data_IF_707406947612
#
_entry.id   IF_707406947612
#
_cell.length_a   1.000
_cell.length_b   1.000
_cell.length_c   1.000
_cell.angle_alpha   90.00
_cell.angle_beta   90.00
_cell.angle_gamma   90.00
#
_symmetry.space_group_name_H-M   'P 1'
#
loop_
_entity.id
_entity.type
_entity.pdbx_description
1 polymer ?
#
# COMPACT_ATOMS: atom_id res chain seq x y z
N UNK A 1 46.09 20.49 3.16
CA UNK A 1 46.09 19.46 3.99
C UNK A 1 44.96 19.74 5.11
N UNK A 2 44.46 21.10 4.97
CA UNK A 2 43.22 21.19 5.82
C UNK A 2 41.74 21.86 4.98
N UNK A 3 40.93 22.01 4.78
CA UNK A 3 39.63 22.56 4.39
C UNK A 3 38.82 22.90 5.67
N UNK A 4 37.95 23.85 5.45
CA UNK A 4 36.92 24.74 6.33
C UNK A 4 35.47 23.49 6.56
N UNK A 5 34.72 23.45 7.70
CA UNK A 5 33.88 22.50 7.93
C UNK A 5 32.79 23.48 8.55
N UNK A 6 31.63 23.46 9.10
CA UNK A 6 30.64 23.81 9.89
C UNK A 6 31.43 23.13 11.22
N UNK A 7 31.12 23.90 12.32
CA UNK A 7 31.28 23.46 13.53
C UNK A 7 30.14 23.16 14.18
N UNK A 8 28.78 23.59 14.11
CA UNK A 8 27.50 23.07 14.46
C UNK A 8 27.02 22.66 13.63
N UNK A 9 25.60 21.26 13.66
CA UNK A 9 24.42 21.26 12.66
C UNK A 9 25.58 19.26 12.72
N UNK A 10 24.93 19.23 11.61
CA UNK A 10 25.80 18.18 10.13
C UNK A 10 27.40 18.49 10.16
N UNK A 11 27.93 19.47 10.73
CA UNK A 11 29.27 19.83 10.76
C UNK A 11 29.46 19.66 8.79
N UNK A 12 28.92 20.06 8.01
CA UNK A 12 28.91 19.24 6.37
C UNK A 12 30.99 20.44 5.82
N UNK A 13 31.15 20.04 4.73
CA UNK A 13 32.51 20.10 4.15
C UNK A 13 32.00 21.76 3.23
N UNK A 14 32.66 22.43 3.44
CA UNK A 14 32.54 23.94 2.48
C UNK A 14 33.34 23.71 1.23
N UNK A 15 32.92 23.67 0.10
CA UNK A 15 33.23 24.10 -1.28
C UNK A 15 33.37 25.26 -1.72
N UNK A 16 33.58 25.71 -2.93
CA UNK A 16 33.33 26.40 -3.47
C UNK A 16 31.92 26.87 -4.34
N UNK A 17 31.38 25.95 -4.29
CA UNK A 17 29.79 25.59 -4.74
C UNK A 17 28.90 25.89 -3.23
N UNK A 18 29.60 25.62 -2.15
CA UNK A 18 28.36 25.75 -0.93
C UNK A 18 29.01 27.16 0.06
N UNK A 19 29.82 27.93 -0.45
CA UNK A 19 30.40 28.99 0.35
C UNK A 19 29.61 29.81 0.17
N UNK A 20 28.62 29.70 -0.62
CA UNK A 20 27.48 30.73 -0.93
C UNK A 20 26.67 30.60 0.37
N UNK A 21 26.27 29.83 0.89
CA UNK A 21 25.78 29.23 2.02
C UNK A 21 25.50 29.70 3.30
N UNK A 22 27.14 30.34 3.67
CA UNK A 22 27.57 30.73 4.91
C UNK A 22 26.94 32.07 5.31
N UNK A 23 26.04 32.10 6.51
CA UNK A 23 25.81 33.23 6.85
C UNK A 23 26.41 34.07 7.60
N UNK A 24 26.85 34.89 8.26
CA UNK A 24 27.35 36.20 9.16
C UNK A 24 27.19 35.17 10.81
N UNK A 25 28.03 35.18 11.00
CA UNK A 25 28.14 35.00 12.33
C UNK A 25 27.73 32.79 12.12
N UNK A 26 28.20 32.35 11.55
CA UNK A 26 28.12 30.94 11.54
C UNK A 26 30.03 30.67 12.10
N UNK A 27 29.59 29.84 13.06
CA UNK A 27 31.24 29.20 13.38
C UNK A 27 31.81 27.89 12.39
N UNK A 28 32.56 28.51 12.16
CA UNK A 28 33.67 27.21 11.19
C UNK A 28 34.90 26.82 11.82
N UNK A 29 35.40 25.56 11.66
CA UNK A 29 36.73 25.00 11.75
C UNK A 29 37.44 24.39 10.94
N UNK A 30 38.67 24.60 11.22
CA UNK A 30 39.23 24.33 10.55
C UNK A 30 39.47 22.47 10.63
N UNK A 31 39.39 21.61 9.24
CA UNK A 31 39.05 20.55 9.37
C UNK A 31 40.27 19.49 8.71
N UNK A 32 40.87 18.43 9.00
CA UNK A 32 41.59 18.09 7.81
C UNK A 32 40.65 18.27 6.53
N UNK A 33 41.50 17.89 5.05
CA UNK A 33 40.66 17.66 3.84
C UNK A 33 40.16 16.99 2.96
N UNK A 34 38.89 16.70 2.84
CA UNK A 34 37.91 15.07 2.58
C UNK A 34 39.11 14.13 2.18
N UNK A 35 39.79 14.62 0.95
CA UNK A 35 40.58 13.54 0.61
C UNK A 35 41.80 12.78 1.03
N UNK A 36 42.12 13.89 2.04
CA UNK A 36 43.27 13.00 3.05
C UNK A 36 42.61 12.28 4.30
N UNK A 37 41.23 12.77 4.68
CA UNK A 37 40.35 11.96 5.59
C UNK A 37 40.00 10.98 4.79
N UNK A 38 39.64 10.81 3.95
CA UNK A 38 39.19 9.22 2.84
C UNK A 38 40.44 8.25 2.80
N UNK A 39 41.27 8.64 2.75
CA UNK A 39 42.88 8.22 2.75
C UNK A 39 43.01 8.09 4.31
N UNK A 40 43.07 8.32 5.08
CA UNK A 40 43.20 7.61 6.70
C UNK A 40 42.39 7.06 6.95
N UNK A 41 41.02 7.05 6.41
CA UNK A 41 40.20 6.31 7.14
C UNK A 41 40.07 4.68 6.66
N UNK A 42 40.73 4.65 5.06
CA UNK A 42 40.55 3.39 4.10
C UNK A 42 41.67 3.13 4.61
N UNK A 43 42.97 3.75 5.09
CA UNK A 43 44.14 3.18 5.72
C UNK A 43 43.86 2.60 6.99
N UNK A 44 43.19 3.01 7.86
CA UNK A 44 42.56 2.60 9.33
C UNK A 44 41.73 1.58 9.55
N UNK A 45 40.55 1.43 8.56
CA UNK A 45 39.90 0.28 8.26
C UNK A 45 40.05 -0.71 7.95
N UNK A 46 41.53 -0.78 7.38
CA UNK A 46 42.42 -2.39 6.90
C UNK A 46 43.08 -2.39 8.22
N UNK A 47 43.22 -1.99 9.23
CA UNK A 47 44.28 -1.73 10.62
C UNK A 47 43.96 -2.84 11.44
N UNK A 48 45.48 -3.85 11.42
CA UNK A 48 45.20 -4.92 11.93
C UNK A 48 44.60 -5.17 13.73
N UNK A 49 44.03 -4.11 14.30
CA UNK A 49 43.63 -3.79 15.30
C UNK A 49 42.15 -3.48 15.34
N UNK A 50 41.46 -4.28 16.50
CA UNK A 50 39.98 -4.05 16.36
C UNK A 50 39.46 -2.88 16.18
N UNK A 51 39.90 -2.21 17.83
CA UNK A 51 39.91 -0.97 18.04
C UNK A 51 40.21 0.52 17.35
N UNK A 52 41.50 -0.02 16.38
CA UNK A 52 41.23 1.57 15.69
C UNK A 52 40.39 1.26 14.44
N UNK A 53 40.05 -0.21 14.22
CA UNK A 53 39.29 -0.26 12.74
C UNK A 53 37.74 0.05 13.40
N UNK A 54 37.44 0.10 14.29
CA UNK A 54 35.99 0.44 14.55
C UNK A 54 35.44 1.44 14.59
N UNK A 55 36.70 2.19 15.63
CA UNK A 55 36.92 4.14 15.70
C UNK A 55 36.61 4.10 14.22
N UNK A 56 37.48 4.32 13.18
CA UNK A 56 37.65 4.64 11.72
C UNK A 56 36.34 4.22 10.84
N UNK A 57 35.75 2.83 11.58
CA UNK A 57 33.93 2.95 10.44
C UNK A 57 33.26 3.98 11.29
N UNK A 58 33.37 4.17 12.74
CA UNK A 58 32.78 5.25 13.52
C UNK A 58 32.47 6.23 12.88
N UNK A 59 33.41 7.01 12.41
CA UNK A 59 34.17 8.34 12.22
C UNK A 59 33.47 8.21 10.50
N UNK A 60 33.62 6.68 9.89
CA UNK A 60 33.28 6.82 8.39
C UNK A 60 31.59 6.73 7.99
N UNK A 61 31.18 6.51 9.27
CA UNK A 61 29.84 6.22 9.12
C UNK A 61 29.09 7.76 9.16
N UNK A 62 30.22 9.02 10.48
CA UNK A 62 29.58 9.86 10.56
C UNK A 62 30.26 11.13 8.94
N UNK A 63 30.72 10.92 8.01
CA UNK A 63 31.51 11.74 7.50
C UNK A 63 31.05 10.83 6.08
N UNK A 64 30.07 9.72 5.45
CA UNK A 64 29.98 9.60 4.80
C UNK A 64 28.23 9.84 4.38
N UNK A 65 27.56 10.85 4.73
CA UNK A 65 26.85 11.44 5.03
C UNK A 65 27.07 12.85 4.26
N UNK A 66 28.45 13.43 4.69
CA UNK A 66 28.58 14.35 3.40
C UNK A 66 28.85 14.26 2.36
N UNK A 67 28.30 14.63 0.88
CA UNK A 67 28.76 14.38 -0.69
C UNK A 67 30.13 14.64 -1.21
N UNK A 68 31.16 15.36 -0.25
CA UNK A 68 31.91 15.71 -0.43
C UNK A 68 33.28 14.72 0.00
N UNK A 69 33.14 14.22 0.95
CA UNK A 69 33.99 13.26 1.76
C UNK A 69 33.20 12.02 0.61
N UNK A 70 32.19 12.01 0.49
CA UNK A 70 31.43 10.49 -0.19
C UNK A 70 32.18 10.20 -1.60
N UNK A 71 32.37 11.54 -2.04
CA UNK A 71 32.98 11.62 -3.35
C UNK A 71 34.11 11.04 -3.32
N UNK A 72 34.90 11.94 -2.69
CA UNK A 72 36.38 11.39 -2.34
C UNK A 72 36.40 9.63 -1.90
N UNK A 73 35.87 9.14 -1.02
CA UNK A 73 35.99 7.97 -0.99
C UNK A 73 35.69 7.27 -1.51
N UNK A 74 34.99 7.41 -2.27
CA UNK A 74 33.75 6.52 -3.60
C UNK A 74 34.99 6.30 -4.61
N UNK A 75 35.53 7.49 -5.15
CA UNK A 75 36.77 7.96 -5.88
C UNK A 75 38.08 6.62 -5.58
N UNK A 76 38.42 6.22 -4.56
CA UNK A 76 39.26 5.56 -4.27
C UNK A 76 38.80 4.16 -3.88
N UNK A 77 37.50 3.61 -4.23
CA UNK A 77 36.97 2.32 -4.45
C UNK A 77 37.05 2.28 -2.44
N UNK A 78 36.25 2.72 -2.63
CA UNK A 78 35.92 2.95 -0.82
C UNK A 78 34.53 2.10 -0.77
N UNK A 79 34.17 1.57 -1.50
CA UNK A 79 32.95 0.45 -1.77
C UNK A 79 32.93 -0.61 -1.49
N UNK A 80 34.07 -1.14 -2.49
CA UNK A 80 34.75 -2.36 -2.43
C UNK A 80 35.22 -2.81 -0.92
N UNK A 81 35.81 -1.80 -0.44
CA UNK A 81 36.51 -1.90 0.69
C UNK A 81 35.28 -2.31 1.72
N UNK A 82 33.98 -1.83 1.52
CA UNK A 82 33.05 -1.87 2.92
C UNK A 82 32.12 -3.34 2.74
N UNK A 83 31.91 -3.51 0.98
CA UNK A 83 31.22 -4.96 0.87
C UNK A 83 32.05 -6.02 0.90
N UNK A 84 33.33 -5.86 1.31
CA UNK A 84 34.72 -6.78 1.50
C UNK A 84 34.44 -7.33 3.18
N UNK A 85 34.47 -6.18 3.90
CA UNK A 85 34.40 -5.97 5.30
C UNK A 85 33.10 -6.77 5.93
N UNK A 86 31.85 -6.43 5.31
CA UNK A 86 30.53 -7.40 5.57
C UNK A 86 30.91 -8.87 4.67
N UNK A 87 31.16 -8.88 3.88
CA UNK A 87 31.32 -10.57 3.22
C UNK A 87 32.26 -11.12 4.23
N UNK A 88 33.42 -10.36 4.95
CA UNK A 88 34.20 -11.33 5.78
C UNK A 88 33.76 -11.32 7.13
N UNK A 89 32.75 -10.80 7.57
CA UNK A 89 32.28 -10.74 9.05
C UNK A 89 31.72 -12.35 9.87
N UNK A 90 31.98 -13.13 8.30
CA UNK A 90 31.22 -14.32 9.27
C UNK A 90 32.36 -14.79 10.70
N UNK A 91 33.04 -14.49 10.79
CA UNK A 91 34.02 -14.74 11.78
C UNK A 91 34.25 -14.01 13.16
N UNK A 92 33.18 -12.84 12.97
CA UNK A 92 33.62 -11.75 13.72
C UNK A 92 32.37 -11.29 14.66
N UNK A 93 30.97 -11.65 14.73
CA UNK A 93 29.41 -11.63 15.16
C UNK A 93 29.38 -11.80 16.48
N UNK A 94 30.31 -12.34 17.48
CA UNK A 94 30.27 -12.19 18.63
C UNK A 94 30.81 -10.94 19.38
N UNK A 95 31.66 -10.42 18.57
CA UNK A 95 32.15 -9.41 19.14
C UNK A 95 32.62 -8.18 18.67
N UNK A 96 31.88 -8.31 17.59
CA UNK A 96 32.02 -6.77 16.16
C UNK A 96 30.34 -6.18 15.77
N UNK A 97 29.45 -6.51 16.74
CA UNK A 97 28.08 -6.39 16.00
C UNK A 97 27.91 -4.46 15.69
N UNK A 98 28.76 -3.81 16.30
CA UNK A 98 29.12 -2.48 16.31
C UNK A 98 29.72 -2.16 15.03
N UNK A 99 30.99 -2.55 15.39
CA UNK A 99 31.58 -2.38 13.68
C UNK A 99 30.95 -2.78 12.37
N UNK A 100 30.04 -3.59 12.70
CA UNK A 100 29.09 -3.85 11.22
C UNK A 100 27.95 -3.10 11.48
N UNK A 101 27.52 -2.50 12.36
CA UNK A 101 26.42 -1.37 12.39
C UNK A 101 27.24 -0.39 11.82
N UNK A 102 28.03 0.35 11.94
CA UNK A 102 28.60 1.83 11.39
C UNK A 102 29.11 1.56 9.83
N UNK A 103 29.64 0.32 9.52
CA UNK A 103 30.02 -0.30 8.40
C UNK A 103 28.56 -0.39 7.28
N UNK A 104 27.76 -0.81 7.99
CA UNK A 104 26.06 -0.79 7.25
C UNK A 104 25.75 0.85 6.87
N UNK A 105 26.02 1.48 7.99
CA UNK A 105 25.51 2.60 8.06
C UNK A 105 26.43 3.59 6.75
N UNK A 106 27.92 3.36 7.14
CA UNK A 106 28.64 4.55 6.45
C UNK A 106 28.09 3.56 4.70
N UNK A 107 28.01 2.83 4.35
CA UNK A 107 27.83 2.11 3.23
C UNK A 107 26.41 2.56 2.38
N UNK A 108 25.17 2.69 3.47
CA UNK A 108 23.84 3.27 3.20
C UNK A 108 24.22 4.79 2.50
N UNK A 109 24.67 5.14 3.19
CA UNK A 109 25.28 6.72 3.35
C UNK A 109 25.80 7.36 2.10
N UNK A 110 26.77 5.98 1.53
CA UNK A 110 27.59 6.34 0.69
C UNK A 110 26.74 5.74 -0.68
N UNK A 111 26.11 5.19 -0.64
CA UNK A 111 24.76 4.73 -1.80
C UNK A 111 23.54 5.87 -2.16
N UNK A 112 22.98 6.32 -1.04
CA UNK A 112 22.36 7.22 -1.28
C UNK A 112 22.58 9.06 -1.50
N UNK A 113 23.32 8.73 -1.77
CA UNK A 113 23.98 10.34 -3.06
C UNK A 113 23.64 9.99 -4.07
N UNK A 114 23.36 8.67 -4.82
CA UNK A 114 23.73 8.36 -6.02
C UNK A 114 24.30 8.16 -6.94
N UNK A 115 25.56 8.32 -6.36
CA UNK A 115 26.80 8.88 -7.37
C UNK A 115 27.36 7.36 -8.06
N UNK A 116 26.76 6.38 -7.39
CA UNK A 116 27.23 4.74 -7.64
C UNK A 116 25.85 4.02 -8.31
N UNK A 117 25.84 3.18 -9.42
CA UNK A 117 24.67 2.31 -9.28
C UNK A 117 24.50 1.32 -7.92
N UNK A 118 23.17 0.70 -8.24
CA UNK A 118 23.19 -0.09 -7.32
C UNK A 118 23.47 -1.23 -8.13
N UNK A 119 24.00 -1.57 -9.00
CA UNK A 119 24.08 -2.77 -9.92
C UNK A 119 25.34 -3.36 -9.57
N UNK A 120 26.33 -2.17 -9.22
CA UNK A 120 27.69 -2.90 -9.23
C UNK A 120 27.72 -4.27 -7.61
N UNK A 121 26.79 -3.69 -6.66
CA UNK A 121 27.33 -5.00 -5.46
C UNK A 121 26.89 -5.93 -5.84
N UNK A 122 28.03 -6.81 -5.29
CA UNK A 122 27.80 -7.84 -5.19
C UNK A 122 26.75 -9.09 -4.83
N UNK A 123 26.09 -10.06 -5.66
CA UNK A 123 24.96 -11.07 -4.98
C UNK A 123 25.97 -12.14 -3.92
N UNK A 124 27.28 -11.47 -3.48
CA UNK A 124 27.45 -12.54 -1.97
C UNK A 124 27.08 -11.50 -0.79
N UNK A 125 27.35 -10.67 -1.25
CA UNK A 125 26.78 -9.07 -0.61
C UNK A 125 25.66 -9.18 -0.10
N UNK A 126 24.63 -9.08 -1.07
CA UNK A 126 23.09 -9.33 -0.99
C UNK A 126 22.40 -10.28 0.26
N UNK A 127 23.14 -11.49 -0.51
CA UNK A 127 22.54 -12.48 0.12
C UNK A 127 22.99 -12.63 1.53
N UNK A 128 24.41 -12.18 2.19
CA UNK A 128 24.78 -11.62 3.10
C UNK A 128 23.75 -10.47 4.44
N UNK A 129 23.57 -9.71 3.89
CA UNK A 129 22.56 -8.35 4.15
C UNK A 129 21.15 -9.26 4.23
N UNK A 130 20.29 -10.09 3.25
CA UNK A 130 19.50 -10.71 3.29
C UNK A 130 19.11 -12.15 4.33
N UNK A 131 20.56 -12.78 4.38
CA UNK A 131 20.91 -13.57 5.62
C UNK A 131 20.49 -12.77 7.18
N UNK A 132 21.47 -11.85 7.39
CA UNK A 132 20.82 -10.85 8.55
C UNK A 132 19.39 -10.80 8.71
N UNK A 133 18.58 -10.67 7.95
CA UNK A 133 17.66 -10.71 8.37
C UNK A 133 16.44 -12.10 8.15
N UNK A 134 17.17 -12.85 8.00
CA UNK A 134 16.57 -13.93 8.00
C UNK A 134 16.54 -14.68 9.46
N UNK A 135 17.57 -14.31 9.96
CA UNK A 135 18.47 -14.76 11.12
C UNK A 135 17.50 -14.07 12.44
N UNK A 136 17.18 -15.30 13.56
CA UNK A 136 16.20 -14.37 14.48
C UNK A 136 17.25 -13.72 15.85
N UNK A 137 18.41 -13.91 15.32
CA UNK A 137 19.17 -13.61 17.08
C UNK A 137 20.51 -12.45 16.24
N UNK A 138 19.69 -11.27 15.71
CA UNK A 138 20.55 -10.34 15.07
C UNK A 138 20.28 -9.25 15.78
N UNK A 139 21.56 -8.42 16.11
CA UNK A 139 21.71 -7.34 16.73
C UNK A 139 20.39 -6.24 15.91
N UNK A 140 19.92 -4.95 16.79
CA UNK A 140 18.59 -4.33 16.43
C UNK A 140 19.14 -3.41 15.22
N UNK A 141 20.68 -2.93 15.83
CA UNK A 141 20.94 -2.15 14.68
C UNK A 141 21.69 -2.90 13.04
N UNK A 142 21.99 -3.79 13.58
CA UNK A 142 22.65 -4.49 11.98
C UNK A 142 20.67 -4.94 11.36
N UNK A 143 19.87 -5.08 12.23
CA UNK A 143 18.97 -5.32 11.40
C UNK A 143 18.03 -4.15 10.71
N UNK A 144 18.47 -3.30 11.62
CA UNK A 144 17.78 -1.69 11.08
C UNK A 144 18.28 -1.39 9.93
N UNK A 145 19.38 -1.54 9.83
CA UNK A 145 20.53 -1.00 8.44
C UNK A 145 20.41 -2.24 7.38
N UNK A 146 20.26 -3.62 7.68
CA UNK A 146 19.61 -4.68 6.75
C UNK A 146 18.95 -4.12 5.96
N UNK A 147 17.96 -4.38 6.73
CA UNK A 147 15.97 -3.60 6.04
C UNK A 147 16.32 -2.36 5.00
N UNK A 148 16.83 -1.47 5.88
CA UNK A 148 16.72 0.17 5.26
C UNK A 148 17.98 -0.40 3.59
N UNK A 149 19.10 -1.17 3.52
CA UNK A 149 19.60 -1.56 2.67
C UNK A 149 18.91 -2.03 1.85
N UNK A 150 18.60 -3.41 2.10
CA UNK A 150 17.19 -3.65 0.69
C UNK A 150 16.61 -3.02 0.21
N UNK A 151 15.56 -2.51 1.10
CA UNK A 151 14.57 -1.32 0.61
C UNK A 151 14.99 -0.98 -0.37
N UNK A 152 16.37 0.13 -0.23
CA UNK A 152 16.94 0.95 -1.03
C UNK A 152 17.40 0.47 -2.34
N UNK A 153 17.96 -1.30 -2.43
CA UNK A 153 18.50 -2.03 -3.54
C UNK A 153 17.44 -2.43 -4.34
N UNK A 154 15.80 -2.78 -3.62
CA UNK A 154 14.65 -2.67 -4.17
C UNK A 154 13.64 -1.53 -5.20
N UNK A 155 14.27 -0.45 -4.49
CA UNK A 155 13.56 0.40 -4.64
C UNK A 155 14.32 1.39 -6.08
N UNK A 156 15.71 0.88 -6.29
CA UNK A 156 16.47 1.58 -7.33
C UNK A 156 17.13 0.45 -8.20
N UNK A 157 16.48 -0.64 -8.23
CA UNK A 157 17.09 -1.55 -9.31
C UNK A 157 16.11 -2.93 -9.59
N UNK A 158 15.45 -3.10 -10.71
CA UNK A 158 14.53 -4.00 -10.69
C UNK A 158 15.27 -5.36 -10.78
N UNK A 159 16.71 -5.56 -11.26
CA UNK A 159 16.88 -7.03 -11.21
C UNK A 159 17.58 -7.75 -10.03
N UNK A 160 17.85 -6.34 -8.95
CA UNK A 160 18.17 -6.74 -7.76
C UNK A 160 16.97 -6.79 -6.99
N UNK A 161 15.92 -6.21 -7.05
CA UNK A 161 14.85 -6.81 -6.99
C UNK A 161 14.14 -8.24 -6.62
N UNK A 162 14.35 -8.67 -8.18
CA UNK A 162 14.10 -10.49 -8.96
C UNK A 162 15.35 -11.06 -7.28
N UNK A 163 15.89 -11.07 -7.14
CA UNK A 163 16.89 -11.42 -6.29
C UNK A 163 16.81 -11.39 -4.49
N UNK A 164 16.36 -10.09 -4.37
CA UNK A 164 15.99 -9.88 -3.25
C UNK A 164 14.34 -11.22 -2.04
N UNK A 165 13.68 -10.72 -3.53
CA UNK A 165 12.37 -11.74 -3.79
C UNK A 165 12.62 -13.06 -3.67
N UNK A 166 13.67 -13.57 -3.95
CA UNK A 166 14.44 -15.36 -3.72
C UNK A 166 14.75 -15.45 -2.50
N UNK A 167 15.59 -14.35 -1.95
CA UNK A 167 16.18 -14.58 -0.83
C UNK A 167 15.44 -13.84 0.26
N UNK A 168 14.45 -13.41 0.46
CA UNK A 168 13.41 -13.12 2.00
C UNK A 168 12.69 -13.77 1.40
N UNK A 169 11.87 -14.43 2.68
CA UNK A 169 10.20 -14.91 2.41
C UNK A 169 9.38 -13.92 3.36
N UNK A 170 8.21 -13.88 3.16
CA UNK A 170 6.75 -13.49 4.00
C UNK A 170 6.96 -13.53 4.71
N UNK A 171 7.03 -14.77 5.29
CA UNK A 171 6.62 -15.18 6.77
C UNK A 171 8.35 -14.34 7.66
N UNK A 172 8.93 -14.17 7.45
CA UNK A 172 10.60 -13.49 7.71
C UNK A 172 9.83 -12.16 8.10
N UNK A 173 9.31 -11.61 6.79
CA UNK A 173 9.27 -10.30 7.40
C UNK A 173 8.40 -10.21 8.11
N UNK A 174 7.12 -10.93 8.31
CA UNK A 174 6.12 -11.18 9.11
C UNK A 174 6.33 -11.44 10.79
N UNK A 175 7.82 -11.96 11.27
CA UNK A 175 8.22 -12.08 12.37
C UNK A 175 8.89 -10.86 12.68
N UNK A 176 9.29 -9.80 11.84
CA UNK A 176 9.77 -8.75 12.07
C UNK A 176 8.94 -7.57 12.63
N UNK A 177 7.66 -7.99 12.58
CA UNK A 177 6.22 -7.08 12.44
C UNK A 177 6.15 -6.99 14.08
N UNK A 178 6.12 -8.77 14.67
CA UNK A 178 5.79 -9.01 15.78
C UNK A 178 6.74 -8.22 16.68
N UNK A 179 7.71 -8.07 16.79
CA UNK A 179 8.89 -7.55 17.40
C UNK A 179 8.20 -6.13 18.01
N UNK A 180 8.24 -5.75 19.92
CA UNK A 180 7.99 -4.35 20.20
C UNK A 180 8.83 -2.98 19.71
N UNK A 181 9.58 -3.30 18.75
CA UNK A 181 10.84 -2.40 18.32
C UNK A 181 9.85 -1.56 17.20
N UNK A 182 9.21 -0.76 17.09
CA UNK A 182 8.24 0.37 16.31
C UNK A 182 9.50 0.77 15.07
N UNK A 183 10.91 0.75 14.87
CA UNK A 183 11.68 1.26 14.29
C UNK A 183 12.12 -0.11 13.91
N UNK A 184 12.06 -1.09 13.43
CA UNK A 184 12.00 -2.01 13.30
C UNK A 184 11.14 -2.02 12.29
N UNK A 185 9.82 -2.68 12.96
CA UNK A 185 8.30 -2.91 11.97
C UNK A 185 8.31 -1.73 11.08
N UNK A 186 8.63 -0.31 11.13
CA UNK A 186 9.02 0.39 9.68
C UNK A 186 9.68 0.38 8.55
N UNK A 187 10.77 -0.06 9.12
CA UNK A 187 11.84 -0.44 7.95
C UNK A 187 11.52 -2.17 7.48
N UNK A 188 10.34 -2.49 8.22
CA UNK A 188 9.88 -4.00 7.65
C UNK A 188 8.69 -4.03 6.95
N UNK A 189 7.78 -2.94 7.11
CA UNK A 189 6.54 -2.23 6.23
C UNK A 189 7.26 -1.46 5.17
N UNK A 190 8.64 -0.80 4.82
CA UNK A 190 8.70 -0.20 4.23
C UNK A 190 9.43 -1.26 3.01
N UNK A 191 10.43 -1.85 3.39
CA UNK A 191 10.76 -3.03 2.62
C UNK A 191 9.94 -3.69 1.98
N UNK A 192 8.18 -4.31 2.91
CA UNK A 192 7.21 -4.57 1.82
C UNK A 192 7.05 -3.76 1.02
N UNK A 193 6.80 -2.79 1.65
CA UNK A 193 6.15 -1.49 0.38
C UNK A 193 7.17 -1.64 -0.77
N UNK A 194 8.51 -1.49 -0.50
CA UNK A 194 9.07 -1.84 -1.86
C UNK A 194 9.21 -2.82 -2.81
N UNK A 195 9.15 -3.75 -2.20
CA UNK A 195 8.70 -4.96 -3.09
C UNK A 195 7.26 -4.98 -3.62
N UNK A 196 6.25 -4.26 -3.02
CA UNK A 196 4.92 -4.65 -3.52
C UNK A 196 5.10 -3.87 -4.78
N UNK A 197 5.52 -2.29 -4.61
CA UNK A 197 5.53 -1.03 -5.96
C UNK A 197 6.50 -1.67 -7.18
N UNK A 198 7.81 -2.38 -6.69
CA UNK A 198 8.26 -2.64 -7.91
C UNK A 198 7.61 -4.32 -8.48
N UNK A 199 6.60 -5.27 -7.91
CA UNK A 199 6.67 -6.68 -8.43
C UNK A 199 6.13 -6.09 -10.03
N UNK A 200 6.11 -7.08 -11.44
CA UNK A 200 5.79 -6.69 -12.03
C UNK A 200 3.68 -6.69 -11.92
N UNK A 201 2.92 -6.18 -13.34
CA UNK A 201 1.69 -6.57 -13.11
C UNK A 201 1.35 -7.42 -13.20
N UNK A 202 1.76 -8.26 -14.18
CA UNK A 202 1.37 -9.91 -13.96
C UNK A 202 1.53 -10.84 -12.96
N UNK A 203 2.10 -10.29 -12.07
CA UNK A 203 2.57 -11.26 -10.79
C UNK A 203 1.87 -10.34 -9.13
N UNK A 204 1.05 -9.35 -10.03
CA UNK A 204 0.63 -8.62 -8.19
C UNK A 204 -0.66 -8.93 -8.41
N UNK A 205 -1.44 -10.11 -9.11
CA UNK A 205 -2.94 -10.35 -9.36
C UNK A 205 -2.73 -11.67 -9.09
N UNK A 206 -2.41 -13.13 -9.63
CA UNK A 206 -2.25 -14.32 -9.09
C UNK A 206 -2.87 -14.52 -7.83
N UNK A 207 -3.86 -14.59 -7.34
CA UNK A 207 -4.83 -15.08 -6.60
C UNK A 207 -4.85 -16.84 -6.74
N UNK A 208 -4.43 -18.03 -6.46
CA UNK A 208 -4.71 -19.79 -6.38
C UNK A 208 -3.23 -20.55 -6.47
N UNK A 209 -2.25 -20.47 -5.50
CA UNK A 209 -1.85 -21.35 -5.29
C UNK A 209 -1.39 -21.94 -3.78
N UNK A 210 -0.73 -23.14 -3.34
CA UNK A 210 -1.09 -22.96 -1.55
C UNK A 210 0.43 -22.61 -0.70
N UNK A 211 0.12 -22.54 0.33
CA UNK A 211 0.43 -21.40 1.71
C UNK A 211 1.45 -21.74 2.25
N UNK A 212 2.85 -22.66 2.22
CA UNK A 212 3.73 -22.56 2.84
C UNK A 212 5.24 -22.84 2.63
N UNK A 213 5.61 -22.63 1.50
CA UNK A 213 7.21 -22.76 1.28
C UNK A 213 7.49 -21.98 -0.01
N UNK A 214 7.21 -20.77 -0.30
CA UNK A 214 7.27 -19.62 -1.83
C UNK A 214 7.84 -18.54 -0.98
N UNK A 215 8.86 -18.09 -2.22
CA UNK A 215 9.59 -17.26 -1.84
C UNK A 215 8.59 -15.64 -2.23
N UNK A 216 9.46 -14.73 -2.17
CA UNK A 216 8.71 -12.77 -1.86
C UNK A 216 8.28 -12.57 -3.39
N UNK A 217 7.71 -13.18 -4.23
CA UNK A 217 7.16 -13.06 -5.78
C UNK A 217 6.14 -13.11 -5.91
N UNK A 218 5.16 -13.96 -4.88
CA UNK A 218 3.67 -14.02 -4.43
C UNK A 218 3.38 -13.39 -3.41
N UNK A 219 3.30 -11.78 -3.55
CA UNK A 219 2.79 -11.24 -2.51
C UNK A 219 1.65 -10.74 -3.22
N UNK A 220 1.18 -11.13 -3.87
CA UNK A 220 -0.79 -11.24 -4.23
C UNK A 220 -1.15 -12.54 -3.79
N UNK A 221 -0.27 -13.36 -3.02
CA UNK A 221 -1.39 -14.49 -2.18
C UNK A 221 -2.42 -14.18 -1.15
N UNK A 222 -3.79 -14.38 -1.56
CA UNK A 222 -4.88 -14.12 -0.32
C UNK A 222 -4.61 -14.44 1.68
N UNK A 223 -3.69 -15.36 1.09
CA UNK A 223 -3.50 -15.78 2.83
C UNK A 223 -2.53 -15.23 3.09
N UNK A 224 -1.14 -14.80 2.53
CA UNK A 224 -0.33 -14.24 2.88
C UNK A 224 -0.75 -12.05 3.50
N UNK A 225 -1.22 -11.60 2.38
CA UNK A 225 -1.98 -10.46 2.72
C UNK A 225 -2.64 -10.22 3.45
N UNK A 226 -3.86 -11.68 3.89
CA UNK A 226 -4.36 -11.87 5.44
C UNK A 226 -3.39 -12.04 6.35
N UNK A 227 -2.28 -12.43 6.28
CA UNK A 227 -1.63 -12.65 7.59
C UNK A 227 -0.94 -11.47 8.35
N UNK A 228 -0.36 -10.79 6.99
CA UNK A 228 0.38 -9.55 7.10
C UNK A 228 -0.80 -8.37 7.63
N UNK A 229 -1.74 -8.52 7.26
CA UNK A 229 -3.38 -7.67 7.83
C UNK A 229 -3.37 -7.70 9.19
N UNK A 230 -4.03 -8.72 9.34
CA UNK A 230 -3.80 -9.12 11.32
C UNK A 230 -2.35 -8.74 11.90
N UNK A 231 -1.34 -9.19 11.45
CA UNK A 231 0.25 -8.66 12.05
C UNK A 231 0.18 -7.21 12.25
N UNK A 232 0.03 -6.52 11.09
CA UNK A 232 -0.11 -4.88 10.75
C UNK A 232 -1.36 -4.14 12.13
N UNK A 233 -2.18 -4.93 12.24
CA UNK A 233 -3.70 -4.83 12.93
C UNK A 233 -3.10 -4.75 14.27
N UNK A 234 -2.61 -5.97 14.85
CA UNK A 234 -2.52 -6.63 15.97
C UNK A 234 -0.89 -5.58 16.69
N UNK A 235 0.15 -5.25 16.24
CA UNK A 235 1.43 -4.87 16.38
C UNK A 235 1.61 -3.85 16.33
N UNK A 236 0.98 -3.13 15.02
CA UNK A 236 1.10 -1.99 14.87
C UNK A 236 -0.32 -0.98 15.09
N UNK A 237 -1.27 -1.24 14.49
CA UNK A 237 -2.27 0.00 14.83
C UNK A 237 -2.85 -0.32 16.32
N UNK A 238 -3.03 -1.80 16.56
CA UNK A 238 -3.41 -1.77 18.29
C UNK A 238 -2.43 -2.35 19.10
N UNK A 239 -1.18 -1.66 18.70
CA UNK A 239 0.13 -1.84 19.68
C UNK A 239 0.17 -0.86 20.75
N UNK A 240 0.80 -0.98 21.69
CA UNK A 240 1.19 -0.43 22.71
C UNK A 240 1.69 0.71 22.61
N UNK A 241 2.24 0.93 21.51
CA UNK A 241 3.07 2.24 21.65
C UNK A 241 2.63 3.07 20.64
N UNK A 242 2.61 4.57 20.79
CA UNK A 242 1.76 5.61 19.83
C UNK A 242 2.50 5.63 18.53
N UNK A 243 2.01 5.96 17.36
CA UNK A 243 2.39 5.28 15.94
C UNK A 243 2.77 6.67 15.74
N UNK A 244 4.41 6.66 15.44
CA UNK A 244 4.99 7.72 15.22
C UNK A 244 5.00 8.27 13.54
N UNK A 245 5.36 9.65 13.19
CA UNK A 245 5.20 9.82 11.41
C UNK A 245 5.53 8.90 10.88
N UNK A 246 6.86 8.72 10.86
CA UNK A 246 7.05 7.42 9.75
C UNK A 246 6.71 6.48 9.52
N UNK A 247 6.55 5.49 10.57
CA UNK A 247 4.92 4.53 10.71
C UNK A 247 4.14 4.77 9.73
N UNK A 248 3.05 5.73 10.38
CA UNK A 248 2.25 6.32 9.21
C UNK A 248 2.25 6.63 8.36
N UNK A 249 3.08 7.51 7.59
CA UNK A 249 3.58 6.98 6.56
C UNK A 249 3.69 5.91 5.71
N UNK A 250 4.49 4.73 6.16
CA UNK A 250 4.76 3.57 5.52
C UNK A 250 3.12 2.43 6.10
N UNK A 251 2.35 2.93 6.68
CA UNK A 251 0.92 2.46 6.58
C UNK A 251 -0.18 3.25 5.57
N UNK A 252 0.27 4.39 5.52
CA UNK A 252 -0.22 5.07 4.47
C UNK A 252 -0.09 4.73 2.86
N UNK A 253 1.02 4.42 2.64
CA UNK A 253 1.90 3.94 1.01
C UNK A 253 1.23 2.70 0.95
N UNK A 254 1.42 1.93 2.23
CA UNK A 254 0.73 0.10 2.14
C UNK A 254 -1.20 0.34 1.74
N UNK A 255 -1.57 1.32 2.39
CA UNK A 255 -2.93 1.59 1.71
C UNK A 255 -2.97 1.90 0.75
N UNK A 256 -2.12 3.22 -0.13
CA UNK A 256 -2.29 3.04 -1.51
C UNK A 256 -2.32 1.91 -2.12
N UNK A 257 -1.13 1.48 -2.17
CA UNK A 257 -0.72 -0.13 -2.81
C UNK A 257 -2.13 -1.02 -2.89
N UNK A 258 -2.28 -1.29 -1.59
CA UNK A 258 -3.15 -2.46 -1.38
C UNK A 258 -4.64 -2.08 -2.18
N UNK A 259 -5.01 -0.52 -2.18
CA UNK A 259 -5.87 -0.32 -2.63
C UNK A 259 -5.94 -0.07 -4.49
N UNK A 260 -4.91 -0.02 -4.89
CA UNK A 260 -4.50 0.11 -6.32
C UNK A 260 -4.52 -1.28 -7.02
N UNK A 261 -4.48 -2.48 -6.01
CA UNK A 261 -4.17 -4.02 -7.01
C UNK A 261 -6.28 -3.80 -7.68
N UNK A 262 -7.27 -3.00 -6.93
CA UNK A 262 -8.53 -2.99 -7.49
C UNK A 262 -8.54 -1.44 -9.22
N UNK A 263 -7.30 -1.29 -9.33
CA UNK A 263 -7.06 -0.12 -10.50
C UNK A 263 -7.45 -1.10 -11.30
N UNK A 264 -7.08 -2.25 -11.64
CA UNK A 264 -7.38 -3.22 -13.20
C UNK A 264 -8.27 -3.42 -13.34
N UNK A 265 -8.77 -3.66 -12.57
CA UNK A 265 -10.76 -4.52 -12.31
C UNK A 265 -11.72 -2.71 -12.65
N UNK A 266 -11.01 -2.13 -12.09
CA UNK A 266 -11.85 -0.81 -12.22
C UNK A 266 -11.61 -0.18 -13.72
N UNK A 267 -10.45 -0.27 -14.49
CA UNK A 267 -10.25 -0.01 -16.19
C UNK A 267 -10.73 -1.07 -17.08
N UNK A 268 -10.88 -2.21 -16.48
CA UNK A 268 -11.43 -2.90 -17.09
C UNK A 268 -12.92 -3.26 -17.54
N UNK A 269 -13.57 -2.79 -19.23
CA UNK A 269 -14.70 -3.09 -19.37
C UNK A 269 -15.36 -4.00 -19.45
N UNK A 270 -16.30 -4.04 -19.04
CA UNK A 270 -17.14 -5.97 -19.77
C UNK A 270 -17.06 -6.09 -20.90
N UNK A 271 -16.80 -7.37 -21.22
CA UNK A 271 -17.10 -7.95 -22.57
C UNK A 271 -18.92 -8.16 -22.71
N UNK A 272 -19.58 -7.64 -23.65
CA UNK A 272 -21.05 -8.24 -23.76
C UNK A 272 -21.25 -9.32 -24.31
N UNK A 273 -20.56 -9.88 -25.07
CA UNK A 273 -20.21 -11.16 -25.75
C UNK A 273 -19.84 -12.46 -25.00
N UNK A 274 -18.81 -12.05 -23.67
CA UNK A 274 -18.57 -12.94 -22.85
C UNK A 274 -19.93 -14.00 -22.10
N UNK A 275 -19.84 -15.18 -22.15
CA UNK A 275 -21.08 -15.99 -21.43
C UNK A 275 -20.18 -15.87 -20.38
N UNK A 276 -18.85 -16.00 -19.37
CA UNK A 276 -18.91 -16.11 -18.04
C UNK A 276 -18.90 -14.52 -17.40
N UNK A 277 -18.76 -13.41 -18.14
CA UNK A 277 -19.25 -12.47 -17.10
C UNK A 277 -20.33 -12.27 -17.51
N UNK A 278 -21.51 -12.70 -18.19
CA UNK A 278 -23.20 -12.30 -18.25
C UNK A 278 -23.39 -13.38 -17.09
N UNK A 279 -22.74 -14.41 -16.74
CA UNK A 279 -23.25 -15.75 -16.13
C UNK A 279 -23.46 -14.86 -14.78
N UNK A 280 -22.41 -13.82 -14.44
CA UNK A 280 -22.63 -13.03 -13.28
C UNK A 280 -23.37 -12.21 -12.98
N UNK A 281 -24.41 -11.57 -13.83
CA UNK A 281 -25.62 -10.38 -14.26
C UNK A 281 -26.40 -11.18 -13.74
N UNK A 282 -26.85 -12.40 -14.92
CA UNK A 282 -27.35 -13.64 -14.23
C UNK A 282 -27.78 -14.34 -12.84
N UNK A 283 -26.77 -14.59 -12.21
CA UNK A 283 -26.88 -14.24 -11.22
C UNK A 283 -27.08 -13.60 -10.09
N UNK A 284 -26.78 -11.71 -10.12
CA UNK A 284 -27.45 -11.20 -9.47
C UNK A 284 -28.79 -10.59 -9.46
N UNK A 285 -29.53 -11.68 -11.14
CA UNK A 285 -30.65 -11.22 -10.76
C UNK A 285 -31.31 -12.67 -10.50
N UNK A 286 -30.63 -13.41 -10.49
CA UNK A 286 -30.88 -14.89 -9.91
C UNK A 286 -31.23 -14.80 -8.15
N UNK A 287 -30.10 -13.91 -7.40
CA UNK A 287 -30.72 -14.03 -6.19
C UNK A 287 -31.61 -12.80 -5.43
N UNK A 288 -31.80 -12.40 -6.49
CA UNK A 288 -32.63 -11.09 -6.36
C UNK A 288 -34.22 -11.39 -6.04
N UNK A 289 -34.55 -11.61 -7.45
CA UNK A 289 -36.04 -12.43 -7.80
C UNK A 289 -35.96 -14.01 -7.35
N UNK A 290 -35.39 -15.02 -6.57
CA UNK A 290 -35.70 -15.88 -6.28
C UNK A 290 -36.74 -16.52 -5.72
N UNK A 291 -37.36 -15.28 -5.31
CA UNK A 291 -39.08 -15.95 -4.89
C UNK A 291 -39.84 -16.04 -6.33
N UNK A 292 -39.68 -15.19 -7.15
CA UNK A 292 -40.65 -16.03 -7.87
C UNK A 292 -40.63 -16.75 -9.08
N UNK A 293 -39.60 -17.41 -9.23
CA UNK A 293 -38.91 -18.79 -10.30
C UNK A 293 -39.65 -19.95 -9.58
N UNK A 294 -39.77 -20.00 -8.74
CA UNK A 294 -40.40 -21.41 -8.25
C UNK A 294 -41.69 -21.92 -8.92
N UNK A 295 -42.13 -20.92 -8.93
CA UNK A 295 -43.78 -20.51 -9.20
C UNK A 295 -44.20 -20.78 -10.59
N UNK A 296 -43.27 -20.47 -11.50
CA UNK A 296 -43.50 -20.27 -12.89
C UNK A 296 -42.85 -20.86 -13.83
N UNK A 297 -41.78 -21.92 -13.30
CA UNK A 297 -41.05 -22.95 -13.94
C UNK A 297 -42.03 -24.34 -14.51
N UNK A 298 -43.23 -24.06 -15.86
CA UNK A 298 -43.63 -24.92 -16.86
C UNK A 298 -42.54 -25.03 -17.92
N UNK A 299 -42.32 -26.04 -18.19
CA UNK A 299 -41.04 -26.66 -19.50
C UNK A 299 -41.95 -26.17 -20.69
N UNK A 300 -42.23 -24.84 -21.48
CA UNK A 300 -42.78 -24.60 -22.07
C UNK A 300 -42.98 -23.48 -22.79
N UNK A 301 -42.26 -22.03 -22.14
CA UNK A 301 -42.54 -20.82 -22.44
C UNK A 301 -40.95 -20.47 -23.46
N UNK A 302 -41.57 -20.32 -24.77
CA UNK A 302 -40.69 -19.95 -25.44
C UNK A 302 -39.50 -18.90 -25.41
N UNK A 303 -38.59 -19.17 -25.90
CA UNK A 303 -37.18 -17.95 -25.83
C UNK A 303 -37.49 -16.68 -25.88
N UNK A 304 -38.50 -16.24 -26.69
CA UNK A 304 -38.71 -14.58 -26.19
C UNK A 304 -39.61 -14.54 -25.19
N UNK A 305 -40.66 -15.12 -24.81
CA UNK A 305 -41.16 -14.96 -23.33
C UNK A 305 -40.30 -14.66 -22.01
N UNK A 306 -39.01 -15.71 -22.10
CA UNK A 306 -37.75 -15.29 -21.18
C UNK A 306 -37.08 -14.13 -21.66
N UNK A 307 -36.62 -13.94 -22.30
CA UNK A 307 -35.85 -12.27 -23.22
C UNK A 307 -37.13 -11.30 -22.18
N UNK A 308 -38.23 -11.58 -22.61
CA UNK A 308 -38.85 -10.37 -21.75
C UNK A 308 -38.87 -10.17 -20.22
N UNK A 309 -39.15 -11.29 -19.63
CA UNK A 309 -38.87 -11.54 -18.17
C UNK A 309 -37.35 -10.79 -17.92
N UNK A 310 -36.17 -11.73 -18.42
CA UNK A 310 -34.84 -10.73 -18.23
C UNK A 310 -34.90 -9.65 -18.44
N UNK A 311 -35.60 -9.09 -19.41
CA UNK A 311 -35.39 -7.26 -19.70
C UNK A 311 -36.26 -6.40 -18.65
N UNK A 312 -37.20 -6.93 -18.16
CA UNK A 312 -38.13 -7.00 -17.07
C UNK A 312 -37.36 -6.85 -16.12
N UNK A 313 -36.81 -7.89 -15.16
CA UNK A 313 -36.12 -7.62 -14.17
C UNK A 313 -34.74 -7.04 -14.05
N UNK A 314 -34.16 -6.88 -15.14
CA UNK A 314 -32.93 -5.96 -15.30
C UNK A 314 -33.43 -4.13 -14.75
N UNK A 315 -34.61 -3.92 -15.60
CA UNK A 315 -35.01 -2.94 -15.39
C UNK A 315 -35.69 -2.71 -14.18
N UNK A 316 -36.32 -3.81 -13.17
CA UNK A 316 -36.82 -3.58 -11.93
C UNK A 316 -35.07 -3.36 -10.88
N UNK A 317 -34.39 -4.15 -11.54
CA UNK A 317 -32.94 -3.70 -10.58
C UNK A 317 -31.98 -2.90 -10.92
N UNK A 318 -33.04 -1.33 -12.22
CA UNK A 318 -32.60 -0.54 -12.05
C UNK A 318 -31.51 -0.09 -13.06
N UNK A 319 -30.83 -1.12 -13.96
CA UNK A 319 -30.18 -1.08 -14.57
C UNK A 319 -30.76 -0.03 -15.98
N UNK A 320 -29.59 0.72 -16.62
CA UNK A 320 -29.79 1.94 -17.40
C UNK A 320 -30.22 1.21 -19.05
N UNK A 321 -29.26 -0.06 -19.37
CA UNK A 321 -29.73 -0.38 -20.30
C UNK A 321 -30.41 -2.11 -19.86
N UNK A 322 -31.62 -2.10 -19.94
CA UNK A 322 -32.10 -3.29 -19.43
C UNK A 322 -32.37 -4.56 -20.17
N UNK A 323 -32.06 -4.05 -21.51
CA UNK A 323 -32.23 -5.14 -22.83
C UNK A 323 -30.74 -5.97 -22.70
N UNK A 324 -29.87 -5.56 -22.14
CA UNK A 324 -28.59 -5.67 -22.27
C UNK A 324 -27.51 -4.45 -21.41
N UNK A 325 -27.64 -5.13 -20.17
CA UNK A 325 -27.30 -4.75 -18.87
C UNK A 325 -25.39 -4.50 -18.72
N UNK A 326 -24.88 -5.38 -19.60
CA UNK A 326 -23.32 -5.60 -19.87
C UNK A 326 -22.87 -4.03 -20.24
N UNK A 327 -23.39 -3.29 -21.33
CA UNK A 327 -23.70 -1.79 -21.91
C UNK A 327 -23.12 -0.92 -20.35
N UNK A 328 -23.78 -1.39 -19.71
CA UNK A 328 -23.76 0.00 -18.50
C UNK A 328 -22.04 -0.36 -17.69
N UNK A 329 -21.64 -1.61 -17.83
CA UNK A 329 -20.04 -1.41 -17.59
C UNK A 329 -19.38 -1.30 -18.24
N UNK A 330 -19.48 -1.11 -19.66
CA UNK A 330 -18.06 -0.46 -20.18
C UNK A 330 -17.88 0.88 -20.16
N UNK A 331 -18.56 1.74 -19.40
CA UNK A 331 -17.90 2.89 -18.57
C UNK A 331 -16.84 2.38 -18.16
N UNK A 332 -15.71 2.93 -18.10
CA UNK A 332 -14.29 3.16 -17.04
C UNK A 332 -13.84 4.40 -16.82
N UNK A 333 -14.00 5.20 -15.43
CA UNK A 333 -14.04 3.91 -14.29
C UNK A 333 -15.45 4.26 -14.01
N UNK A 334 -16.18 3.01 -12.83
CA UNK A 334 -15.40 1.26 -12.62
C UNK A 334 -15.65 0.79 -13.21
N UNK A 335 -16.12 0.47 -14.31
CA UNK A 335 -15.56 -0.38 -14.57
C UNK A 335 -16.52 -2.27 -13.94
N UNK A 336 -15.52 -3.49 -14.47
CA UNK A 336 -15.85 -4.13 -14.03
C UNK A 336 -15.78 -4.75 -12.39
N UNK A 337 -15.19 -3.36 -11.71
CA UNK A 337 -15.40 -3.41 -9.94
C UNK A 337 -16.21 -3.28 -9.73
N UNK A 338 -17.14 -2.65 -10.10
CA UNK A 338 -18.71 -2.23 -9.81
C UNK A 338 -19.04 -3.41 -9.29
N UNK A 339 -19.20 -4.28 -10.76
CA UNK A 339 -19.94 -5.73 -10.83
C UNK A 339 -19.33 -6.81 -9.20
N UNK A 340 -18.06 -6.73 -9.47
CA UNK A 340 -17.55 -7.11 -8.38
C UNK A 340 -18.32 -6.80 -7.15
N UNK A 341 -18.72 -6.05 -6.24
CA UNK A 341 -18.56 -5.35 -5.56
C UNK A 341 -20.46 -5.57 -5.67
N UNK A 342 -21.22 -5.41 -6.23
CA UNK A 342 -22.77 -5.74 -6.65
C UNK A 342 -22.63 -7.56 -6.23
N UNK A 343 -21.69 -8.01 -6.68
CA UNK A 343 -21.78 -9.45 -6.38
C UNK A 343 -21.63 -10.06 -5.17
N UNK A 344 -20.45 -9.47 -4.33
CA UNK A 344 -19.88 -9.71 -3.21
C UNK A 344 -21.34 -9.24 -2.42
N UNK A 345 -21.93 -8.24 -2.47
CA UNK A 345 -23.06 -7.86 -1.88
C UNK A 345 -24.55 -9.12 -1.77
N UNK A 346 -24.59 -9.14 -3.12
CA UNK A 346 -25.38 -10.33 -3.35
C UNK A 346 -25.16 -11.73 -2.43
N UNK A 347 -24.10 -12.32 -2.68
CA UNK A 347 -23.37 -13.53 -1.84
C UNK A 347 -22.70 -13.09 0.05
N UNK A 348 -22.74 -11.88 0.24
CA UNK A 348 -22.33 -12.22 1.68
C UNK A 348 -22.99 -11.32 2.44
N UNK A 349 -23.92 -10.27 1.74
CA UNK A 349 -25.00 -9.62 2.22
C UNK A 349 -26.19 -9.51 2.05
N UNK A 350 -26.97 -10.93 1.68
CA UNK A 350 -27.89 -11.27 0.69
C UNK A 350 -29.27 -10.91 1.09
N UNK A 351 -29.67 -10.92 2.43
CA UNK A 351 -30.59 -10.37 2.82
C UNK A 351 -30.70 -8.66 2.65
N UNK A 352 -30.00 -8.01 2.66
CA UNK A 352 -29.37 -6.52 2.65
C UNK A 352 -29.95 -6.16 0.59
N UNK A 353 -28.72 -6.95 0.06
CA UNK A 353 -29.59 -7.17 -1.15
C UNK A 353 -31.22 -7.17 -1.30
N UNK A 354 -31.30 -8.25 -1.32
CA UNK A 354 -32.86 -8.48 -1.80
C UNK A 354 -33.60 -7.08 -1.00
N UNK A 355 -33.37 -6.79 0.27
CA UNK A 355 -34.25 -5.56 0.70
C UNK A 355 -34.09 -4.42 -0.06
N UNK A 356 -32.64 -4.37 -0.35
CA UNK A 356 -32.74 -2.70 -1.49
C UNK A 356 -33.43 -3.19 -2.60
N UNK A 357 -33.25 -4.03 -3.22
CA UNK A 357 -33.93 -4.38 -5.11
C UNK A 357 -35.29 -4.37 -4.59
N UNK A 358 -36.18 -5.38 -4.00
CA UNK A 358 -37.04 -5.08 -3.81
C UNK A 358 -38.15 -4.25 -2.62
N UNK A 359 -37.22 -3.06 -2.13
CA UNK A 359 -37.72 -2.46 -2.01
C UNK A 359 -38.19 -0.87 -3.07
N UNK A 360 -37.12 -0.62 -4.43
CA UNK A 360 -37.00 -0.30 -4.94
C UNK A 360 -37.70 -0.82 -6.25
N UNK A 361 -38.41 -2.11 -6.57
CA UNK A 361 -38.65 -2.65 -7.43
C UNK A 361 -40.09 -2.52 -7.58
N UNK A 362 -40.86 -1.01 -7.18
CA UNK A 362 -42.43 -1.11 -7.98
C UNK A 362 -42.07 0.14 -9.48
N UNK A 363 -42.64 -0.34 -10.15
CA UNK A 363 -42.68 0.19 -11.52
C UNK A 363 -43.51 1.64 -12.05
N UNK A 364 -44.06 1.77 -10.84
CA UNK A 364 -45.09 2.97 -10.70
C UNK A 364 -44.59 3.58 -9.78
N UNK A 365 -43.45 3.79 -9.31
CA UNK A 365 -42.93 4.18 -7.88
C UNK A 365 -41.66 5.57 -8.33
N UNK A 366 -41.53 6.60 -8.78
CA UNK A 366 -41.06 7.49 -9.30
C UNK A 366 -40.27 8.28 -7.88
N UNK A 367 -40.02 7.38 -7.01
CA UNK A 367 -39.26 7.48 -6.27
C UNK A 367 -38.11 6.42 -5.57
N UNK A 368 -38.21 5.17 -6.64
CA UNK A 368 -37.40 4.46 -6.52
C UNK A 368 -36.08 4.64 -6.96
N UNK A 369 -34.99 4.19 -5.88
CA UNK A 369 -33.72 4.20 -6.47
C UNK A 369 -33.24 2.95 -7.42
N UNK A 370 -33.01 3.70 -8.38
CA UNK A 370 -32.66 2.31 -9.26
C UNK A 370 -30.90 1.58 -8.64
N UNK A 371 -30.93 0.70 -8.34
CA UNK A 371 -29.78 0.44 -8.07
C UNK A 371 -28.54 -0.37 -8.51
N UNK A 372 -29.19 -0.85 -9.74
CA UNK A 372 -27.92 -1.34 -10.87
C UNK A 372 -26.66 0.42 -11.27
N UNK A 373 -27.76 1.54 -11.46
CA UNK A 373 -27.08 3.04 -11.81
C UNK A 373 -26.55 3.30 -10.62
N UNK A 374 -27.29 3.36 -9.40
CA UNK A 374 -26.67 3.50 -7.77
C UNK A 374 -25.45 2.98 -7.46
N UNK A 375 -25.28 1.47 -7.67
CA UNK A 375 -24.17 0.97 -7.39
C UNK A 375 -22.90 1.00 -8.25
N UNK A 376 -23.19 1.50 -9.62
CA UNK A 376 -22.28 1.75 -10.65
C UNK A 376 -21.29 2.59 -10.56
N UNK A 377 -22.39 4.37 -9.79
CA UNK A 377 -22.07 5.64 -9.50
C UNK A 377 -21.42 5.50 -8.58
N UNK A 378 -21.87 4.70 -7.65
CA UNK A 378 -21.36 4.86 -6.17
C UNK A 378 -19.69 3.83 -5.84
N UNK A 379 -19.74 2.87 -6.84
CA UNK A 379 -18.21 2.44 -7.14
C UNK A 379 -17.40 3.38 -7.37
N UNK A 380 -17.85 4.25 -8.82
CA UNK A 380 -16.45 5.58 -9.05
C UNK A 380 -16.63 6.33 -8.05
N UNK A 381 -17.50 6.84 -7.27
CA UNK A 381 -17.28 7.98 -6.08
C UNK A 381 -16.47 7.07 -4.76
N UNK A 382 -16.58 5.82 -5.00
CA UNK A 382 -15.23 5.61 -3.44
C UNK A 382 -14.43 5.15 -4.41
N UNK A 383 -13.92 5.19 -5.51
CA UNK A 383 -12.54 5.22 -6.35
C UNK A 383 -11.84 6.39 -6.16
N UNK A 384 -12.88 7.39 -6.16
CA UNK A 384 -12.24 8.60 -6.17
C UNK A 384 -11.98 9.42 -5.29
N UNK A 385 -12.81 8.88 -3.85
CA UNK A 385 -12.42 9.33 -2.36
C UNK A 385 -11.48 8.37 -1.51
N UNK A 386 -11.17 7.38 -2.47
CA UNK A 386 -10.22 6.64 -1.78
C UNK A 386 -8.47 6.67 -2.50
N UNK A 387 -9.19 7.46 -3.70
CA UNK A 387 -7.27 7.53 -4.71
C UNK A 387 -7.46 6.85 -5.31
N UNK A 388 -8.04 5.27 -5.81
CA UNK A 388 -7.68 4.42 -6.46
C UNK A 388 -6.55 4.83 -7.55
N UNK A 389 -6.08 4.06 -8.07
CA UNK A 389 -4.66 4.16 -9.31
C UNK A 389 -3.87 5.31 -8.86
N UNK A 390 -3.83 6.54 -8.17
CA UNK A 390 -2.96 7.13 -7.78
C UNK A 390 -1.46 6.65 -6.92
N UNK A 391 -0.68 7.16 -7.66
CA UNK A 391 0.67 6.73 -6.78
C UNK A 391 1.07 7.19 -5.22
N UNK A 392 1.91 6.41 -4.31
CA UNK A 392 1.88 6.86 -2.79
C UNK A 392 2.71 7.98 -3.12
N UNK A 393 2.73 9.07 -2.29
CA UNK A 393 3.05 10.43 -2.58
C UNK A 393 4.01 10.71 -0.91
N UNK A 394 5.18 11.35 -1.11
CA UNK A 394 6.17 11.05 -0.12
C UNK A 394 5.40 12.26 1.23
N UNK A 395 4.48 13.05 0.91
CA UNK A 395 4.29 13.71 2.36
C UNK A 395 3.11 13.44 3.30
N UNK A 396 2.41 12.30 2.38
CA UNK A 396 1.18 12.03 3.12
C UNK A 396 1.35 11.04 3.86
N UNK A 397 0.60 11.22 5.16
CA UNK A 397 0.58 10.72 6.14
C UNK A 397 -1.06 9.96 6.76
N UNK A 398 -1.39 10.20 6.16
CA UNK A 398 -3.23 9.99 6.33
C UNK A 398 -3.86 8.58 5.60
N UNK A 399 -4.23 7.68 7.15
CA UNK A 399 -4.76 6.47 6.30
C UNK A 399 -5.75 5.85 7.39
N UNK A 400 -6.49 5.19 6.74
CA UNK A 400 -7.72 4.66 7.48
C UNK A 400 -7.72 3.37 8.32
N UNK A 401 -7.58 3.36 9.36
CA UNK A 401 -7.45 2.36 9.93
C UNK A 401 -8.74 0.88 10.03
N UNK A 402 -9.80 1.26 9.74
CA UNK A 402 -10.38 0.11 9.09
C UNK A 402 -10.52 -0.51 8.35
N UNK A 403 -9.55 -0.37 7.17
CA UNK A 403 -9.44 -0.77 6.45
C UNK A 403 -8.63 -2.02 6.63
N UNK A 404 -7.51 -2.42 7.99
CA UNK A 404 -6.62 -3.03 8.13
C UNK A 404 -7.95 -4.08 9.65
N UNK A 405 -9.31 -3.84 9.18
CA UNK A 405 -10.03 -4.42 9.98
C UNK A 405 -10.54 -5.86 9.18
N UNK A 406 -10.11 -5.92 7.66
CA UNK A 406 -11.32 -6.80 7.23
C UNK A 406 -10.45 -7.23 5.92
N UNK A 407 -10.55 -8.28 5.66
CA UNK A 407 -9.78 -8.55 4.11
C UNK A 407 -10.42 -7.90 3.01
N UNK A 408 -11.63 -8.00 2.60
CA UNK A 408 -12.70 -7.30 1.72
C UNK A 408 -13.03 -6.23 2.50
N UNK A 409 -12.56 -5.18 2.20
CA UNK A 409 -12.69 -3.82 3.23
C UNK A 409 -13.05 -2.92 2.19
N UNK A 410 -12.83 -2.73 1.04
CA UNK A 410 -13.83 -2.06 0.00
C UNK A 410 -14.87 -2.62 -0.33
N UNK A 411 -15.53 -3.88 -0.71
CA UNK A 411 -16.42 -4.27 -0.59
C UNK A 411 -17.13 -4.39 0.54
N UNK A 412 -17.07 -4.42 1.89
CA UNK A 412 -17.93 -3.76 2.67
C UNK A 412 -18.20 -2.69 3.08
N UNK A 413 -16.87 -1.65 2.82
CA UNK A 413 -17.31 -0.29 2.35
C UNK A 413 -18.25 -0.03 1.63
N UNK A 414 -18.22 -0.59 0.36
CA UNK A 414 -19.73 -0.53 -0.06
C UNK A 414 -20.70 -0.89 0.13
N UNK A 415 -20.49 -1.85 0.46
CA UNK A 415 -22.01 -2.65 1.17
C UNK A 415 -22.61 -1.32 2.63
N UNK A 416 -21.62 -0.90 2.90
CA UNK A 416 -22.23 -0.02 4.43
C UNK A 416 -22.56 1.41 3.22
N UNK A 417 -21.37 1.81 2.27
CA UNK A 417 -22.42 2.50 1.46
C UNK A 417 -23.52 2.99 0.83
N UNK A 418 -24.02 1.68 -0.24
CA UNK A 418 -24.84 1.48 -1.03
C UNK A 418 -26.32 1.55 0.20
N UNK A 419 -26.35 1.03 1.24
CA UNK A 419 -27.29 1.13 2.50
C UNK A 419 -27.72 2.83 2.63
N UNK A 420 -26.26 3.49 2.51
CA UNK A 420 -26.19 4.60 2.85
C UNK A 420 -27.53 5.53 2.33
N UNK A 421 -26.65 5.44 0.51
CA UNK A 421 -27.14 5.55 -0.16
C UNK A 421 -28.81 5.62 -0.47
N UNK A 422 -29.23 4.49 -0.25
CA UNK A 422 -31.36 4.17 -0.59
C UNK A 422 -31.36 4.59 0.69
N UNK A 423 -30.68 4.94 2.04
CA UNK A 423 -31.19 5.65 3.07
C UNK A 423 -31.37 7.33 3.01
N UNK A 424 -30.37 7.70 1.98
CA UNK A 424 -30.26 9.35 1.81
C UNK A 424 -31.13 9.54 0.80
N UNK A 425 -31.60 8.73 -0.21
CA UNK A 425 -32.44 9.02 -1.38
C UNK A 425 -33.77 9.05 -0.78
N UNK A 426 -34.14 7.89 0.16
CA UNK A 426 -35.67 8.55 0.79
C UNK A 426 -36.00 9.49 2.08
N UNK A 427 -34.74 9.74 2.61
CA UNK A 427 -34.76 11.10 3.25
C UNK A 427 -34.97 12.32 2.37
N UNK A 428 -34.05 12.38 1.15
CA UNK A 428 -34.55 13.49 0.00
C UNK A 428 -35.72 13.30 -0.66
N UNK A 429 -36.36 12.50 -0.49
CA UNK A 429 -37.71 11.98 -0.99
C UNK A 429 -37.48 12.14 -2.77
N UNK A 430 -35.85 11.79 -3.19
CA UNK A 430 -35.83 12.49 -4.60
C UNK A 430 -36.29 11.24 -5.36
N UNK A 431 -35.81 11.68 -6.54
CA UNK A 431 -36.38 11.42 -8.33
C UNK A 431 -35.20 10.42 -8.65
N UNK A 432 -35.90 10.16 -10.10
CA UNK A 432 -34.44 10.51 -10.99
C UNK A 432 -33.94 11.59 -11.57
N UNK A 433 -34.40 12.27 -11.18
CA UNK A 433 -33.54 13.87 -11.90
C UNK A 433 -32.84 14.07 -10.89
N UNK A 434 -32.84 13.96 -9.71
CA UNK A 434 -32.31 14.16 -8.11
C UNK A 434 -30.80 13.25 -8.15
N UNK A 435 -30.63 12.19 -9.07
CA UNK A 435 -29.55 11.61 -9.04
C UNK A 435 -28.51 11.89 -8.84
N UNK A 436 -28.22 12.97 -9.63
CA UNK A 436 -26.59 13.33 -9.24
C UNK A 436 -26.20 14.50 -7.86
N UNK A 437 -27.74 15.01 -7.42
CA UNK A 437 -27.64 15.72 -6.11
C UNK A 437 -27.68 14.71 -4.90
N UNK A 438 -27.97 13.53 -5.05
CA UNK A 438 -28.30 12.57 -4.26
C UNK A 438 -26.58 12.21 -3.67
N UNK A 439 -26.13 11.85 -5.27
CA UNK A 439 -24.73 11.00 -5.12
C UNK A 439 -23.58 12.11 -4.49
N UNK A 440 -23.91 13.41 -4.64
CA UNK A 440 -23.06 14.12 -4.00
C UNK A 440 -23.73 14.55 -2.69
N UNK A 441 -24.28 14.44 -1.80
CA UNK A 441 -24.72 14.47 -0.75
C UNK A 441 -24.33 12.93 0.06
N UNK A 442 -24.29 11.93 -0.70
CA UNK A 442 -23.53 10.86 0.05
C UNK A 442 -22.13 10.84 -0.06
N UNK A 443 -21.63 11.27 -1.45
CA UNK A 443 -20.15 11.83 -1.23
C UNK A 443 -19.89 12.38 -0.30
N UNK A 444 -20.18 13.83 0.22
CA UNK A 444 -20.35 14.40 1.54
C UNK A 444 -20.19 13.92 3.13
N UNK A 445 -21.48 12.74 3.06
CA UNK A 445 -21.63 11.79 3.89
C UNK A 445 -20.65 11.05 4.41
N UNK A 446 -19.95 10.56 3.32
CA UNK A 446 -18.40 9.57 3.15
C UNK A 446 -17.50 10.45 3.89
N UNK A 447 -16.89 11.65 2.98
CA UNK A 447 -15.69 12.17 2.94
C UNK A 447 -15.67 13.52 4.72
N UNK A 448 -16.98 13.46 5.01
CA UNK A 448 -17.04 14.04 6.13
C UNK A 448 -16.87 12.80 7.63
N UNK A 449 -17.49 11.50 7.17
CA UNK A 449 -17.01 10.17 8.37
C UNK A 449 -15.30 10.11 8.30
N UNK A 450 -14.55 10.13 6.91
CA UNK A 450 -13.55 9.55 7.20
C UNK A 450 -12.55 9.92 8.25
N UNK A 451 -12.28 11.50 8.06
CA UNK A 451 -11.45 12.35 9.10
C UNK A 451 -11.77 12.09 10.48
N UNK A 452 -12.75 11.30 10.75
CA UNK A 452 -12.60 10.63 12.39
C UNK A 452 -11.92 9.45 12.82
N UNK A 453 -11.21 8.96 11.62
CA UNK A 453 -10.50 8.01 12.00
C UNK A 453 -11.02 6.54 12.17
N UNK A 454 -11.87 6.35 11.83
CA UNK A 454 -12.70 4.87 12.86
C UNK A 454 -12.04 3.97 12.55
N UNK A 455 -12.15 3.29 13.53
CA UNK A 455 -10.82 1.99 13.89
C UNK A 455 -11.75 0.98 13.84
N UNK A 456 -13.03 0.64 13.01
CA UNK A 456 -13.66 -0.60 12.07
C UNK A 456 -14.97 -0.53 11.33
N UNK A 457 -15.01 -0.66 10.45
CA UNK A 457 -16.19 -0.44 9.15
C UNK A 457 -17.67 -0.38 9.91
N UNK A 458 -17.85 -0.92 11.50
CA UNK A 458 -19.38 -0.59 12.35
C UNK A 458 -19.19 0.53 12.77
N UNK A 459 -17.56 1.23 13.46
CA UNK A 459 -17.89 2.62 13.86
C UNK A 459 -17.85 3.68 12.96
N UNK A 460 -17.65 3.01 11.86
CA UNK A 460 -17.87 4.05 10.31
C UNK A 460 -19.55 4.04 10.13
N UNK A 461 -20.04 3.12 10.39
CA UNK A 461 -21.17 2.41 9.91
C UNK A 461 -21.98 3.60 11.06
N UNK A 462 -21.55 3.58 12.33
CA UNK A 462 -22.31 4.14 13.61
C UNK A 462 -22.03 6.17 13.21
N UNK A 463 -21.06 6.47 12.49
CA UNK A 463 -20.62 7.61 12.50
C UNK A 463 -21.76 7.88 11.17
N UNK A 464 -21.91 7.11 10.15
CA UNK A 464 -22.64 7.52 8.76
C UNK A 464 -23.91 7.41 9.36
N UNK A 465 -24.35 6.59 10.36
CA UNK A 465 -25.94 7.06 11.22
C UNK A 465 -26.35 8.36 11.69
N UNK A 466 -24.89 8.99 12.57
CA UNK A 466 -25.20 10.71 13.17
C UNK A 466 -25.30 11.72 11.65
N UNK A 467 -24.70 10.98 10.64
CA UNK A 467 -24.33 12.09 9.01
C UNK A 467 -25.94 11.83 8.58
N UNK A 468 -27.44 12.15 8.94
CA UNK A 468 -28.34 11.90 8.01
C UNK A 468 -27.77 13.26 7.09
N UNK A 469 -29.22 13.12 6.19
CA UNK A 469 -29.55 14.64 5.17
C UNK A 469 -29.54 15.42 5.99
N UNK A 470 -30.48 15.81 6.94
CA UNK A 470 -30.85 16.87 7.52
C UNK A 470 -29.80 17.60 8.32
N UNK A 471 -29.14 16.96 9.00
CA UNK A 471 -27.26 17.21 9.66
C UNK A 471 -26.38 17.54 8.84
N UNK A 472 -25.91 16.74 7.60
CA UNK A 472 -25.36 17.34 6.04
C UNK A 472 -25.87 19.24 5.92
N UNK A 473 -27.10 18.74 5.51
CA UNK A 473 -27.59 20.80 5.15
C UNK A 473 -27.32 21.24 6.86
N UNK A 474 -27.31 20.85 7.98
CA UNK A 474 -27.28 22.06 8.78
C UNK A 474 -25.82 22.18 9.07
N UNK A 475 -24.68 21.26 8.50
CA UNK A 475 -23.37 21.94 8.21
C UNK A 475 -22.96 22.29 6.97
N UNK A 476 -23.60 22.65 6.16
CA UNK A 476 -23.51 23.42 5.15
C UNK A 476 -23.50 25.08 5.61
#
# INVERSE_FOLDING_TARGET
>A
CHTLRYADGAQLYITEQTRGDIKNGTILQLAVSPSRAARQLMDRSQSSTLEGRLEATKELAKLSADVTFATEFINMDGIAVLTRLVEGSSTLLSHCGEMLAFTLTAFLELMDHGLVSWDTVSVSFIKKIAGYVSQPTVDVSILQRSLAILESMVLNSQALYQKIAEEVTVGQLLSHLQVSNQEIQTYAIALINALFLKAPEDRRQDCLASPLDLPCTEMADACAQKQLRLAILTHVIRGNRPIKTEMAHQLYVLQVLTLNLREERMMTKMDPSDQAQRDVLFELRRVAFQAEAESGSAPGGGAEKRKAIYTRDYKLLGFTNPVNPALDFLQTPPGMLALDNMLYLAHHHQDAYIRIVLENSSPEDKHACPFGRSAIELTKVLCEILQIGELPNEGQNDYHPMFFTHDQALEELFAICIQLLNRTWKEMRATAEDFHKVMQVVREQITRALPAKPPSLDQFKGKLRSLGYSEVLRLR
#
